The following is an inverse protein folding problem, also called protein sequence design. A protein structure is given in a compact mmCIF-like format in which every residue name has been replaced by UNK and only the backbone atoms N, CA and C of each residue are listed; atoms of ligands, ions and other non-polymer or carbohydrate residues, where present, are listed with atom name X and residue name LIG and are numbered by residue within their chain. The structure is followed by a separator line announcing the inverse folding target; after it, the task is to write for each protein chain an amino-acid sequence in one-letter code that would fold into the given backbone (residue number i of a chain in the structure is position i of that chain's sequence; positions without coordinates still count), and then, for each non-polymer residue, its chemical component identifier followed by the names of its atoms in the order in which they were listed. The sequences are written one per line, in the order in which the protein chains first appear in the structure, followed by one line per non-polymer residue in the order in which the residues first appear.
data_IF_747018406503
#
_entry.id   IF_747018406503
#
_cell.length_a   1.000
_cell.length_b   1.000
_cell.length_c   1.000
_cell.angle_alpha   90.00
_cell.angle_beta   90.00
_cell.angle_gamma   90.00
#
_symmetry.space_group_name_H-M   'P 1'
#
loop_
_entity.id
_entity.type
_entity.pdbx_description
1 polymer ?
#
# COMPACT_ATOMS: atom_id res chain seq x y z
N UNK A 1 5.80 -17.41 16.22
CA UNK A 1 4.53 -15.97 16.36
C UNK A 1 4.67 -15.09 16.84
N UNK A 2 4.53 -14.64 17.89
CA UNK A 2 5.24 -13.90 19.20
C UNK A 2 5.80 -12.46 18.75
N UNK A 3 6.93 -13.09 18.02
CA UNK A 3 8.04 -11.96 17.52
C UNK A 3 7.41 -11.47 16.32
N UNK A 4 7.14 -11.92 15.59
CA UNK A 4 6.70 -11.59 14.64
C UNK A 4 5.26 -10.84 14.64
N UNK A 5 4.46 -11.01 15.72
CA UNK A 5 3.44 -9.87 15.65
C UNK A 5 4.13 -8.39 16.65
N UNK A 6 5.31 -8.95 17.25
CA UNK A 6 5.70 -7.64 17.68
C UNK A 6 6.18 -7.06 16.68
N UNK A 7 7.15 -7.48 16.06
CA UNK A 7 8.09 -6.32 15.30
C UNK A 7 6.92 -6.15 13.93
N UNK A 8 5.73 -6.56 13.43
CA UNK A 8 4.63 -5.98 12.94
C UNK A 8 4.03 -4.84 13.42
N UNK A 9 3.79 -5.08 14.61
CA UNK A 9 3.36 -3.69 15.60
C UNK A 9 4.19 -2.57 15.51
N UNK A 10 5.29 -3.05 16.09
CA UNK A 10 6.47 -1.70 15.79
C UNK A 10 6.05 -1.03 14.89
N UNK A 11 6.89 -2.25 13.67
CA UNK A 11 6.79 -1.42 12.83
C UNK A 11 5.53 -0.64 11.83
N UNK A 12 4.52 -0.87 12.03
CA UNK A 12 3.36 -0.67 11.81
C UNK A 12 2.85 0.68 12.13
N UNK A 13 3.34 0.67 13.70
CA UNK A 13 3.20 2.23 14.40
C UNK A 13 4.08 3.04 14.40
N UNK A 14 5.61 2.92 13.94
CA UNK A 14 6.26 3.96 13.24
C UNK A 14 6.15 4.29 11.92
N UNK A 15 5.72 3.60 11.02
CA UNK A 15 4.88 3.97 9.45
C UNK A 15 4.02 4.70 9.63
N UNK A 16 2.75 4.44 10.21
CA UNK A 16 1.70 4.94 10.92
C UNK A 16 2.03 6.29 11.50
N UNK A 17 3.16 6.46 12.39
CA UNK A 17 3.39 7.84 13.01
C UNK A 17 4.46 8.63 11.93
N UNK A 18 4.73 7.93 11.22
CA UNK A 18 5.72 8.80 10.46
C UNK A 18 4.95 9.64 8.87
N UNK A 19 3.68 8.93 8.92
CA UNK A 19 2.63 8.96 7.84
C UNK A 19 1.35 10.38 8.36
N UNK A 20 1.85 10.00 9.44
CA UNK A 20 0.51 11.36 10.55
C UNK A 20 1.44 12.91 10.54
N UNK A 21 2.66 12.38 10.75
CA UNK A 21 3.45 13.60 10.93
C UNK A 21 4.48 14.06 9.76
N UNK A 22 4.53 13.36 8.96
CA UNK A 22 5.22 13.67 7.58
C UNK A 22 4.45 13.83 6.80
N UNK A 23 4.03 12.38 6.37
CA UNK A 23 2.99 12.56 4.50
C UNK A 23 2.15 12.73 4.80
N UNK A 24 1.13 12.64 5.64
CA UNK A 24 -0.34 13.56 5.67
C UNK A 24 -0.44 15.16 5.57
N UNK A 25 0.43 15.80 6.45
CA UNK A 25 0.44 17.37 6.66
C UNK A 25 1.27 17.69 5.21
N UNK A 26 2.23 17.14 5.02
CA UNK A 26 3.11 17.33 3.51
C UNK A 26 2.14 17.19 2.03
N UNK A 27 1.47 15.93 1.73
CA UNK A 27 0.99 15.26 0.98
C UNK A 27 -0.22 15.84 0.78
N UNK A 28 -0.88 15.93 1.53
CA UNK A 28 -2.60 16.54 1.30
C UNK A 28 -2.72 17.78 1.37
N UNK A 29 -3.57 18.99 0.48
CA UNK A 29 -3.36 19.90 0.87
C UNK A 29 -5.27 20.44 1.42
N UNK A 30 -4.98 21.44 2.03
CA UNK A 30 -6.20 22.26 3.05
C UNK A 30 -6.79 21.72 2.08
N UNK A 31 -8.69 21.45 2.41
CA UNK A 31 -9.86 21.61 1.96
C UNK A 31 -10.26 23.31 1.69
N UNK A 32 -10.75 23.92 0.27
CA UNK A 32 -11.47 25.25 0.65
C UNK A 32 -12.10 25.31 1.95
N UNK A 33 -12.57 26.26 2.80
CA UNK A 33 -12.98 27.01 3.74
C UNK A 33 -14.05 26.13 3.55
N UNK A 34 -15.04 25.80 4.35
CA UNK A 34 -16.55 25.46 4.49
C UNK A 34 -16.54 24.12 4.46
N UNK A 35 -15.68 23.34 3.76
CA UNK A 35 -15.52 22.11 3.33
C UNK A 35 -14.83 20.91 4.37
N UNK A 36 -15.10 19.80 4.52
CA UNK A 36 -14.87 18.86 5.19
C UNK A 36 -13.20 18.41 4.89
N UNK A 37 -11.95 18.70 5.60
CA UNK A 37 -10.67 18.20 5.06
C UNK A 37 -10.03 17.09 4.64
N UNK A 38 -9.90 17.25 3.26
CA UNK A 38 -9.31 16.14 2.63
C UNK A 38 -8.46 15.05 3.82
N UNK A 39 -7.98 15.97 4.40
CA UNK A 39 -6.61 14.98 5.53
C UNK A 39 -7.26 14.75 6.81
N UNK A 40 -8.40 14.90 6.98
CA UNK A 40 -9.95 14.06 8.29
C UNK A 40 -9.12 12.93 8.01
N UNK A 41 -10.13 11.97 7.10
CA UNK A 41 -10.33 10.90 7.11
C UNK A 41 -9.10 9.79 7.14
N UNK A 42 -7.52 10.22 5.98
CA UNK A 42 -6.49 9.69 6.42
C UNK A 42 -5.73 9.68 7.64
N UNK A 43 -6.01 11.21 8.36
CA UNK A 43 -5.43 11.95 9.64
C UNK A 43 -6.21 10.51 10.70
N UNK A 44 -7.90 10.07 10.52
CA UNK A 44 -8.45 9.68 12.04
C UNK A 44 -7.83 7.41 11.59
N UNK A 45 -7.90 7.37 10.15
CA UNK A 45 -7.30 6.33 9.66
C UNK A 45 -6.23 5.86 10.44
N UNK A 46 -5.31 6.72 9.92
CA UNK A 46 -3.67 6.69 10.56
C UNK A 46 -3.73 6.33 12.13
N UNK A 47 -4.28 7.37 12.98
CA UNK A 47 -4.43 7.20 14.55
C UNK A 47 -4.86 6.05 14.86
N UNK A 48 -5.96 5.13 14.29
CA UNK A 48 -6.48 3.78 14.37
C UNK A 48 -5.42 3.04 13.94
N UNK A 49 -4.43 3.17 13.11
CA UNK A 49 -3.61 2.02 12.13
C UNK A 49 -2.45 2.11 13.77
N UNK A 50 -2.23 3.07 14.19
CA UNK A 50 -0.65 3.46 14.96
C UNK A 50 -1.43 2.76 16.20
N UNK A 51 -2.71 2.71 16.83
CA UNK A 51 -3.22 2.45 18.37
C UNK A 51 -3.56 0.71 18.17
N UNK A 52 -4.33 0.45 17.40
CA UNK A 52 -4.11 -1.30 17.31
C UNK A 52 -2.97 -1.41 16.72
N UNK A 53 -1.83 -0.86 16.27
CA UNK A 53 0.08 -1.43 16.12
C UNK A 53 0.52 -1.68 17.42
N UNK A 54 0.69 -0.62 18.23
CA UNK A 54 0.87 -0.31 19.41
C UNK A 54 0.32 -1.06 20.66
N UNK A 55 -1.38 -1.52 20.61
CA UNK A 55 -1.59 -2.64 21.26
C UNK A 55 -1.51 -4.16 20.79
N UNK A 56 -1.08 -4.28 19.55
CA UNK A 56 -0.51 -5.79 19.21
C UNK A 56 0.86 -5.91 19.61
N UNK A 57 1.43 -4.85 19.23
CA UNK A 57 3.16 -4.86 19.69
C UNK A 57 2.81 -5.01 21.57
N UNK A 58 1.97 -4.58 22.38
CA UNK A 58 1.77 -4.50 23.82
C UNK A 58 1.57 -5.78 24.32
N UNK A 59 0.56 -6.13 23.75
CA UNK A 59 -0.28 -7.41 23.95
C UNK A 59 0.92 -8.59 23.80
N UNK A 60 1.35 -8.88 22.48
CA UNK A 60 1.97 -9.71 22.41
C UNK A 60 3.69 -9.88 23.57
N UNK A 61 4.01 -8.47 23.61
CA UNK A 61 5.28 -9.01 24.73
C UNK A 61 4.54 -9.37 25.87
N UNK A 62 3.61 -9.03 26.54
CA UNK A 62 2.69 -10.06 27.67
C UNK A 62 2.75 -11.20 27.83
N UNK A 63 2.84 -11.96 26.31
CA UNK A 63 2.44 -13.33 25.95
C UNK A 63 3.61 -14.43 26.58
N UNK A 64 2.85 -15.20 27.06
CA UNK A 64 4.77 -16.63 27.30
C UNK A 64 5.12 -17.16 25.81
N UNK A 65 6.48 -17.37 26.36
CA UNK A 65 6.66 -18.04 25.01
C UNK A 65 6.48 -19.31 24.38
N UNK A 66 5.77 -19.50 22.87
CA UNK A 66 5.40 -20.76 22.69
C UNK A 66 7.02 -21.09 21.53
N UNK A 67 6.53 -22.70 21.67
CA UNK A 67 7.28 -23.42 20.96
C UNK A 67 7.65 -23.01 19.35
N UNK A 68 6.53 -22.05 18.81
CA UNK A 68 6.70 -21.83 16.99
C UNK A 68 7.19 -20.43 17.67
N UNK A 69 8.15 -19.80 18.37
CA UNK A 69 8.52 -18.18 18.54
C UNK A 69 9.90 -19.08 18.06
N UNK A 70 10.33 -20.00 17.85
CA UNK A 70 11.76 -20.56 17.59
C UNK A 70 11.88 -20.47 15.76
N UNK A 71 10.93 -20.69 14.93
CA UNK A 71 10.98 -20.36 13.81
C UNK A 71 11.75 -18.75 13.42
N UNK A 72 12.11 -18.58 12.16
CA UNK A 72 12.86 -17.24 11.88
C UNK A 72 11.41 -16.73 11.27
N UNK A 73 11.02 -15.37 11.66
CA UNK A 73 10.20 -14.43 11.25
C UNK A 73 10.23 -14.15 10.07
N UNK A 74 11.10 -14.05 8.72
CA UNK A 74 11.34 -13.79 7.73
C UNK A 74 12.34 -14.45 7.31
N UNK A 75 11.76 -15.12 5.95
CA UNK A 75 12.90 -16.31 5.27
C UNK A 75 13.05 -15.24 3.71
N UNK A 76 14.25 -16.00 3.27
CA UNK A 76 14.85 -15.09 2.36
C UNK A 76 14.06 -15.17 0.96
N UNK A 77 13.29 -16.03 0.67
CA UNK A 77 12.16 -16.20 -0.21
C UNK A 77 11.16 -14.89 -0.10
N UNK A 78 10.46 -14.71 1.01
CA UNK A 78 9.57 -13.63 1.35
C UNK A 78 10.19 -11.80 1.07
N UNK A 79 11.78 -12.09 1.69
CA UNK A 79 12.47 -11.19 1.25
C UNK A 79 12.98 -10.49 0.07
N UNK A 80 12.84 -11.60 -0.91
CA UNK A 80 13.00 -11.42 -2.59
C UNK A 80 12.03 -11.07 -3.15
N UNK A 81 10.51 -11.87 -2.96
CA UNK A 81 9.43 -11.24 -3.26
C UNK A 81 8.97 -9.87 -2.45
N UNK A 82 9.50 -9.65 -1.43
CA UNK A 82 9.06 -7.98 -0.92
C UNK A 82 9.98 -6.73 -1.58
N UNK A 83 11.40 -7.52 -2.46
CA UNK A 83 12.31 -6.50 -3.48
C UNK A 83 11.91 -6.67 -4.42
N UNK A 84 11.13 -7.73 -5.13
CA UNK A 84 10.67 -7.87 -6.64
C UNK A 84 9.24 -6.88 -6.68
N UNK A 85 8.50 -6.71 -5.62
CA UNK A 85 6.94 -6.21 -5.60
C UNK A 85 7.47 -5.00 -5.35
N UNK A 86 8.47 -4.47 -4.47
CA UNK A 86 9.22 -3.31 -4.47
C UNK A 86 9.65 -2.25 -5.96
N UNK A 87 10.28 -3.33 -6.41
CA UNK A 87 10.90 -2.67 -7.95
C UNK A 87 9.82 -2.76 -9.09
N UNK A 88 8.88 -3.67 -8.94
CA UNK A 88 7.76 -3.12 -9.83
C UNK A 88 6.97 -1.79 -9.83
N UNK A 89 7.07 -1.31 -8.26
CA UNK A 89 6.12 -0.10 -7.78
C UNK A 89 7.29 0.82 -8.01
N UNK A 90 8.56 0.64 -7.65
CA UNK A 90 9.63 2.01 -8.49
C UNK A 90 9.71 2.06 -9.40
N UNK A 91 9.82 1.30 -10.49
CA UNK A 91 9.66 1.01 -11.90
C UNK A 91 8.04 1.85 -12.48
N UNK A 92 6.90 1.35 -11.79
CA UNK A 92 5.91 2.02 -12.07
C UNK A 92 5.94 3.74 -12.04
N UNK A 93 6.50 3.43 -10.58
CA UNK A 93 6.31 5.46 -10.56
C UNK A 93 7.47 6.31 -11.39
N UNK A 94 8.73 5.50 -11.87
CA UNK A 94 9.81 6.05 -12.57
C UNK A 94 8.50 6.31 -13.94
N UNK A 95 7.84 4.88 -14.82
CA UNK A 95 7.02 5.10 -15.60
C UNK A 95 6.21 6.99 -15.51
N UNK A 96 5.50 6.60 -14.55
CA UNK A 96 4.10 7.33 -14.14
C UNK A 96 5.35 9.29 -14.56
N UNK A 97 6.35 9.16 -14.11
CA UNK A 97 7.17 10.60 -14.03
C UNK A 97 7.89 11.18 -14.70
N UNK A 98 8.19 10.11 -15.94
CA UNK A 98 8.76 10.05 -17.19
C UNK A 98 8.16 9.85 -18.10
N UNK A 99 7.07 8.93 -18.64
CA UNK A 99 6.94 8.81 -19.68
C UNK A 99 4.96 9.31 -19.27
N UNK A 100 4.12 8.78 -18.85
CA UNK A 100 2.72 8.84 -18.68
C UNK A 100 2.04 8.11 -17.92
N UNK A 101 1.23 8.69 -17.41
CA UNK A 101 0.25 7.72 -16.41
C UNK A 101 -0.29 6.24 -16.87
N UNK A 102 -1.10 6.38 -18.60
CA UNK A 102 -1.03 5.31 -18.70
C UNK A 102 -0.14 4.12 -18.81
N UNK A 103 0.91 4.52 -18.79
CA UNK A 103 2.48 3.67 -19.39
C UNK A 103 2.34 3.11 -17.76
N UNK A 104 2.31 3.43 -16.40
CA UNK A 104 2.48 3.65 -15.23
C UNK A 104 2.00 2.47 -15.13
N UNK A 105 0.43 2.72 -15.21
CA UNK A 105 -0.83 1.68 -15.09
C UNK A 105 -0.96 0.25 -15.67
N UNK A 106 -0.63 0.30 -16.94
CA UNK A 106 -0.01 -0.62 -17.65
C UNK A 106 1.01 -1.43 -17.05
N UNK A 107 2.44 -1.03 -16.77
CA UNK A 107 3.15 -1.74 -16.17
C UNK A 107 2.86 -2.47 -14.90
N UNK A 108 1.96 -1.55 -14.09
CA UNK A 108 1.76 -2.02 -12.76
C UNK A 108 1.20 -3.58 -12.81
N UNK A 109 0.04 -3.02 -13.34
CA UNK A 109 -1.10 -4.05 -13.21
C UNK A 109 -0.17 -5.66 -13.71
N UNK A 110 0.22 -5.14 -15.49
CA UNK A 110 0.92 -6.37 -15.83
C UNK A 110 2.05 -7.23 -15.42
N UNK A 111 2.95 -6.13 -14.87
CA UNK A 111 4.05 -6.66 -14.29
C UNK A 111 3.93 -7.53 -12.77
N UNK A 112 3.00 -6.57 -12.25
CA UNK A 112 2.37 -7.05 -11.24
C UNK A 112 1.91 -9.03 -11.28
N UNK A 113 0.98 -8.80 -12.44
CA UNK A 113 0.04 -10.29 -12.68
C UNK A 113 1.10 -11.35 -12.94
N UNK A 114 2.46 -10.82 -14.02
CA UNK A 114 3.44 -11.34 -14.73
C UNK A 114 4.29 -12.30 -13.29
N UNK A 115 4.57 -10.92 -11.98
CA UNK A 115 5.25 -11.58 -10.69
C UNK A 115 4.34 -12.68 -9.86
N UNK A 116 3.58 -12.70 -9.70
CA UNK A 116 2.67 -13.66 -9.06
C UNK A 116 2.15 -14.56 -9.83
N UNK A 117 2.87 -15.04 -10.95
CA UNK A 117 2.83 -15.96 -11.92
C UNK A 117 2.07 -16.36 -12.43
N UNK A 118 0.98 -15.49 -13.13
CA UNK A 118 -0.23 -15.33 -13.72
C UNK A 118 0.47 -15.31 -15.45
N UNK A 119 -0.21 -16.54 -15.82
CA UNK A 119 0.93 -16.62 -17.42
C UNK A 119 -0.18 -16.75 -18.95
N UNK A 120 -1.21 -16.48 -18.41
CA UNK A 120 -2.87 -16.57 -19.30
C UNK A 120 -2.44 -15.20 -19.98
N UNK A 121 -2.31 -15.32 -21.70
CA UNK A 121 -2.37 -13.60 -22.14
C UNK A 121 -4.00 -12.98 -21.94
N UNK A 122 -4.76 -13.71 -22.10
CA UNK A 122 -6.12 -13.25 -22.31
C UNK A 122 -6.40 -12.45 -20.29
N UNK A 123 -5.86 -13.05 -19.42
CA UNK A 123 -6.08 -12.86 -18.27
C UNK A 123 -5.36 -11.33 -17.92
N UNK A 124 -4.06 -11.71 -18.61
CA UNK A 124 -2.75 -10.26 -18.01
C UNK A 124 -3.55 -8.88 -19.27
N UNK A 125 -4.11 -9.73 -20.44
CA UNK A 125 -4.67 -8.21 -20.86
C UNK A 125 -6.15 -7.59 -20.50
N UNK A 126 -6.98 -8.73 -19.97
CA UNK A 126 -8.25 -8.43 -19.42
C UNK A 126 -8.52 -7.95 -18.74
N UNK A 127 -7.36 -8.09 -17.32
CA UNK A 127 -6.99 -7.45 -16.14
C UNK A 127 -6.62 -6.02 -16.32
N UNK A 128 -5.89 -6.27 -17.25
CA UNK A 128 -5.12 -4.84 -17.20
C UNK A 128 -5.62 -3.68 -18.03
N UNK A 129 -6.43 -4.30 -19.22
CA UNK A 129 -7.52 -2.79 -20.18
C UNK A 129 -8.63 -2.92 -19.06
N UNK A 130 -9.07 -3.83 -18.71
CA UNK A 130 -10.86 -3.76 -17.99
C UNK A 130 -9.93 -3.28 -16.09
N UNK A 131 -9.42 -2.66 -16.00
CA UNK A 131 -9.08 -2.23 -14.53
C UNK A 131 -8.85 -1.01 -15.07
N UNK A 132 -8.05 -0.53 -16.06
CA UNK A 132 -8.02 1.03 -16.72
C UNK A 132 -8.79 1.62 -17.35
N UNK A 133 -9.55 0.84 -17.52
CA UNK A 133 -11.32 1.13 -18.58
C UNK A 133 -11.89 1.45 -16.99
N UNK A 134 -12.00 1.40 -16.19
CA UNK A 134 -12.85 1.06 -14.68
C UNK A 134 -12.43 1.93 -13.96
N UNK A 135 -11.50 2.50 -14.01
CA UNK A 135 -10.46 3.84 -13.58
C UNK A 135 -11.27 4.79 -14.45
N UNK A 136 -11.01 4.75 -15.50
CA UNK A 136 -11.40 6.14 -15.98
C UNK A 136 -12.90 5.79 -16.37
N UNK A 137 -13.53 5.38 -16.21
CA UNK A 137 -15.24 5.59 -16.17
C UNK A 137 -15.68 5.99 -14.75
N UNK A 138 -15.01 5.30 -13.66
CA UNK A 138 -15.13 6.03 -12.63
C UNK A 138 -14.67 6.92 -12.52
N UNK A 139 -13.77 7.84 -12.70
CA UNK A 139 -13.54 8.95 -12.22
C UNK A 139 -13.81 10.44 -13.42
N UNK A 140 -13.60 9.49 -14.75
CA UNK A 140 -14.42 10.85 -15.40
C UNK A 140 -15.41 10.88 -16.28
N UNK A 141 -16.25 9.46 -15.88
CA UNK A 141 -18.12 9.43 -16.30
C UNK A 141 -18.90 9.47 -15.20
N UNK A 142 -18.40 8.85 -13.82
CA UNK A 142 -19.30 8.73 -12.67
C UNK A 142 -18.63 9.77 -11.83
N UNK A 143 -17.83 10.05 -11.47
CA UNK A 143 -17.64 11.15 -10.76
C UNK A 143 -17.12 12.39 -10.95
N UNK A 144 -16.98 12.56 -12.56
CA UNK A 144 -16.67 14.08 -13.33
C UNK A 144 -15.25 14.42 -12.88
N UNK A 145 -14.93 13.54 -12.10
CA UNK A 145 -13.00 14.18 -11.52
C UNK A 145 -12.48 14.54 -13.17
N UNK A 146 -12.30 15.18 -13.59
CA UNK A 146 -10.53 15.29 -14.97
C UNK A 146 -9.89 15.24 -14.45
N UNK A 147 -8.71 14.30 -14.18
CA UNK A 147 -7.56 14.09 -13.74
C UNK A 147 -6.61 15.27 -15.33
N UNK A 148 -6.73 16.11 -15.03
CA UNK A 148 -6.09 17.17 -15.49
C UNK A 148 -4.70 17.50 -15.10
#
# INVERSE_FOLDING_TARGET
MRRANIVSGVVLALLGLFALVFIIPKGIGEGPDGMMSPRLVPHMMMVVVVALSAFLAFSNLRAKPSPEDAEPTITRGEMLALVRIGAVFLISIALYLLLAPLASGIFLVAASLLLLGERRPLVIIGMTAGLLIAVWLLFYKLLGTGIL
#
